data_IF_466989349333
#
_entry.id   IF_466989349333
#
_cell.length_a   1.000
_cell.length_b   1.000
_cell.length_c   1.000
_cell.angle_alpha   90.00
_cell.angle_beta   90.00
_cell.angle_gamma   90.00
#
_symmetry.space_group_name_H-M   'P 1'
#
loop_
_entity.id
_entity.type
_entity.pdbx_description
1 polymer ?
#
# COMPACT_ATOMS: atom_id res chain seq x y z
N UNK A 1 15.10 -19.52 70.99
CA UNK A 1 16.82 -19.20 70.87
C UNK A 1 17.02 -18.91 69.86
N UNK A 2 18.48 -17.95 69.93
CA UNK A 2 19.60 -18.12 70.15
C UNK A 2 20.04 -17.81 68.86
N UNK A 3 20.61 -16.46 67.98
CA UNK A 3 21.79 -16.12 68.03
C UNK A 3 21.81 -14.87 67.44
N UNK A 4 22.35 -13.67 68.06
CA UNK A 4 23.41 -12.84 68.20
C UNK A 4 24.21 -12.35 66.64
N UNK A 5 23.98 -11.00 66.74
CA UNK A 5 25.10 -10.48 66.86
C UNK A 5 26.12 -10.04 65.80
N UNK A 6 26.89 -9.27 64.70
CA UNK A 6 27.55 -8.02 65.12
C UNK A 6 27.59 -7.27 63.83
N UNK A 7 27.54 -5.46 63.17
CA UNK A 7 28.89 -5.17 63.69
C UNK A 7 28.50 -3.34 63.67
N UNK A 8 28.79 -2.87 64.57
CA UNK A 8 28.82 -1.14 64.93
C UNK A 8 30.14 -0.72 64.10
N UNK A 9 30.38 0.50 63.36
CA UNK A 9 30.40 2.03 64.20
C UNK A 9 30.64 3.14 63.23
N UNK A 10 29.98 3.60 63.68
CA UNK A 10 30.23 5.73 64.24
C UNK A 10 31.59 6.09 62.63
N UNK A 11 30.84 7.22 62.61
CA UNK A 11 30.22 8.72 62.82
C UNK A 11 30.19 9.86 62.31
N UNK A 12 29.71 11.04 62.32
CA UNK A 12 30.48 12.47 62.20
C UNK A 12 30.19 12.88 60.90
N UNK A 13 29.36 14.73 60.41
CA UNK A 13 29.61 15.43 61.22
C UNK A 13 28.48 16.30 60.32
N UNK A 14 27.40 16.87 60.69
CA UNK A 14 27.00 18.39 61.15
C UNK A 14 27.49 19.64 60.34
N UNK A 15 26.20 20.41 60.35
CA UNK A 15 26.25 21.84 60.54
C UNK A 15 26.28 22.44 58.87
N UNK A 16 25.13 23.24 58.99
CA UNK A 16 24.58 24.23 58.45
C UNK A 16 24.20 25.06 57.25
N UNK A 17 23.29 25.32 56.81
CA UNK A 17 22.73 26.95 56.13
C UNK A 17 21.55 27.54 55.53
N UNK A 18 21.07 27.70 55.15
CA UNK A 18 20.17 29.05 54.22
C UNK A 18 19.89 28.42 52.90
N UNK A 19 18.98 28.74 52.59
CA UNK A 19 17.96 29.67 51.76
C UNK A 19 18.01 29.94 49.98
N UNK A 20 16.55 29.25 49.83
CA UNK A 20 16.38 30.71 48.74
C UNK A 20 14.76 30.06 47.97
N UNK A 21 13.76 30.78 48.34
CA UNK A 21 12.46 31.58 47.83
C UNK A 21 11.69 30.45 46.28
N UNK A 22 10.45 30.13 46.54
CA UNK A 22 9.80 30.65 45.60
C UNK A 22 8.62 29.45 44.45
N UNK A 23 8.00 29.20 44.90
CA UNK A 23 6.76 28.14 44.10
C UNK A 23 6.58 29.27 43.03
N UNK A 24 6.33 27.98 42.03
CA UNK A 24 5.33 28.59 40.71
C UNK A 24 4.13 27.74 40.61
N UNK A 25 2.90 28.26 41.10
CA UNK A 25 1.90 27.48 40.80
C UNK A 25 1.94 27.48 38.86
N UNK A 26 1.48 26.63 38.30
CA UNK A 26 1.23 26.30 36.86
C UNK A 26 1.21 24.67 37.04
N UNK A 27 0.03 24.01 35.77
CA UNK A 27 -0.87 24.81 35.63
C UNK A 27 -1.73 22.94 34.99
N UNK A 28 -2.88 23.32 34.29
CA UNK A 28 -4.01 22.23 33.69
C UNK A 28 -2.74 21.01 32.63
N UNK A 29 -3.44 20.17 32.60
CA UNK A 29 -2.85 19.20 31.11
C UNK A 29 -1.85 18.16 31.21
N UNK A 30 -2.44 17.10 32.46
CA UNK A 30 -1.96 15.40 31.64
C UNK A 30 -2.89 15.23 30.98
N UNK A 31 -2.43 15.84 29.55
CA UNK A 31 -2.95 15.35 28.43
C UNK A 31 -2.08 13.48 28.47
N UNK A 32 -2.84 12.71 27.96
CA UNK A 32 -2.04 11.27 27.78
C UNK A 32 -1.88 11.40 26.39
N UNK A 33 -0.12 11.51 25.92
CA UNK A 33 0.47 11.40 24.80
C UNK A 33 -0.17 10.18 24.16
N UNK A 34 -0.86 11.10 23.26
CA UNK A 34 -1.46 10.12 22.22
C UNK A 34 -0.36 9.98 20.99
N UNK A 35 0.80 8.51 21.36
CA UNK A 35 1.43 8.20 20.77
C UNK A 35 1.35 8.11 18.76
N UNK A 36 2.15 9.13 18.48
CA UNK A 36 2.17 9.62 16.85
C UNK A 36 2.69 8.31 16.22
N UNK A 37 1.80 7.61 15.65
CA UNK A 37 2.22 6.58 14.48
C UNK A 37 2.23 5.19 14.85
N UNK A 38 1.55 4.64 15.68
CA UNK A 38 1.56 3.06 15.29
C UNK A 38 1.03 2.77 13.95
N UNK A 39 1.40 2.55 13.03
CA UNK A 39 1.16 1.28 11.93
C UNK A 39 0.56 1.71 10.73
N UNK A 40 2.19 2.15 10.11
CA UNK A 40 2.28 2.16 8.60
C UNK A 40 3.13 0.74 8.84
N UNK A 41 2.38 -0.16 9.06
CA UNK A 41 3.25 -1.42 8.60
C UNK A 41 4.22 -1.34 7.47
N UNK A 42 5.43 -2.23 7.12
CA UNK A 42 6.19 -2.31 6.31
C UNK A 42 5.00 -3.63 5.18
N UNK A 43 4.40 -2.84 4.55
CA UNK A 43 3.20 -3.79 3.76
C UNK A 43 4.21 -3.95 2.48
N UNK A 44 4.57 -5.33 2.47
CA UNK A 44 5.54 -5.71 1.20
C UNK A 44 4.59 -6.43 0.05
N UNK A 45 4.59 -5.86 -0.70
CA UNK A 45 3.76 -6.13 -1.96
C UNK A 45 3.56 -7.87 -2.59
N UNK A 46 4.73 -8.21 -2.29
CA UNK A 46 5.03 -9.56 -2.72
C UNK A 46 4.52 -10.60 -1.73
N UNK A 47 4.22 -10.43 0.10
CA UNK A 47 3.95 -10.77 0.95
C UNK A 47 2.37 -10.67 0.75
N UNK A 48 1.59 -9.32 0.71
CA UNK A 48 0.56 -9.83 0.39
C UNK A 48 -0.11 -10.24 -0.81
N UNK A 49 0.41 -10.26 -2.24
CA UNK A 49 0.54 -11.37 -3.29
C UNK A 49 0.14 -12.76 -2.88
N UNK A 50 1.30 -13.12 -2.47
CA UNK A 50 1.13 -14.79 -1.83
C UNK A 50 -0.26 -14.84 -0.63
N UNK A 51 -0.40 -13.72 0.04
CA UNK A 51 -1.09 -14.03 1.05
C UNK A 51 -2.65 -13.85 0.26
N UNK A 52 -3.04 -13.09 -0.65
CA UNK A 52 -4.38 -13.25 -1.01
C UNK A 52 -4.35 -14.50 -2.18
N UNK A 53 -2.83 -14.79 -2.83
CA UNK A 53 -3.11 -16.60 -3.77
C UNK A 53 -3.66 -18.02 -3.06
N UNK A 54 -2.82 -17.59 -1.96
CA UNK A 54 -3.24 -18.49 -0.75
C UNK A 54 -4.49 -18.71 -0.19
N UNK A 55 -5.35 -17.47 0.01
CA UNK A 55 -6.69 -17.33 0.17
C UNK A 55 -7.36 -17.76 -0.56
N UNK A 56 -7.00 -17.33 -1.94
CA UNK A 56 -7.83 -17.99 -3.44
C UNK A 56 -7.97 -19.95 -3.42
N UNK A 57 -6.74 -20.24 -3.16
CA UNK A 57 -6.40 -21.57 -3.13
C UNK A 57 -7.11 -22.30 -2.33
N UNK A 58 -7.18 -21.96 -0.95
CA UNK A 58 -8.15 -22.08 0.08
C UNK A 58 -9.50 -22.08 -0.29
N UNK A 59 -10.51 -20.81 -1.03
CA UNK A 59 -11.40 -20.96 -1.13
C UNK A 59 -11.90 -22.01 -1.96
N UNK A 60 -11.05 -22.45 -3.06
CA UNK A 60 -11.09 -22.87 -4.11
C UNK A 60 -11.20 -24.44 -4.24
N UNK A 61 -10.60 -24.53 -2.87
CA UNK A 61 -10.78 -26.39 -2.52
C UNK A 61 -9.74 -26.60 -3.66
N UNK A 62 -8.95 -26.17 -4.26
CA UNK A 62 -7.68 -27.22 -4.77
C UNK A 62 -6.78 -27.96 -4.05
N UNK A 63 -7.16 -29.02 -3.96
CA UNK A 63 -5.66 -29.75 -3.58
C UNK A 63 -5.03 -30.58 -4.90
N UNK A 64 -4.94 -30.39 -5.31
CA UNK A 64 -4.13 -30.73 -6.80
C UNK A 64 -2.74 -29.76 -6.76
N UNK A 65 -1.75 -29.69 -6.75
CA UNK A 65 -0.71 -28.92 -6.84
C UNK A 65 -0.38 -28.30 -8.94
N UNK A 66 -0.82 -29.47 -9.45
CA UNK A 66 -0.41 -29.50 -10.88
C UNK A 66 -1.70 -28.36 -11.34
N UNK A 67 -3.20 -28.74 -11.05
CA UNK A 67 -4.45 -27.92 -10.95
C UNK A 67 -4.31 -26.36 -10.72
N UNK A 68 -3.66 -26.12 -9.48
CA UNK A 68 -3.21 -25.17 -8.33
C UNK A 68 -2.53 -24.09 -9.56
N UNK A 69 -1.28 -24.79 -10.08
CA UNK A 69 -0.52 -23.72 -10.97
C UNK A 69 -0.89 -23.27 -11.96
N UNK A 70 -1.81 -24.41 -12.61
CA UNK A 70 -2.62 -23.41 -13.86
C UNK A 70 -3.51 -22.75 -13.48
N UNK A 71 -4.48 -22.63 -12.31
CA UNK A 71 -5.06 -21.54 -11.94
C UNK A 71 -4.59 -20.47 -11.64
N UNK A 72 -3.35 -20.32 -10.92
CA UNK A 72 -2.80 -19.30 -9.70
C UNK A 72 -2.21 -18.67 -10.84
N UNK A 73 -1.94 -19.47 -11.83
CA UNK A 73 -1.26 -18.30 -13.43
C UNK A 73 -2.19 -17.36 -14.08
N UNK A 74 -3.37 -18.02 -13.92
CA UNK A 74 -4.27 -17.40 -14.89
C UNK A 74 -4.80 -16.04 -13.65
N UNK A 75 -4.82 -16.62 -12.33
CA UNK A 75 -5.34 -15.35 -11.69
C UNK A 75 -4.37 -14.46 -11.76
N UNK A 76 -3.54 -14.22 -11.42
CA UNK A 76 -2.12 -14.00 -11.54
C UNK A 76 -2.09 -12.95 -12.84
N UNK A 77 -2.64 -13.11 -13.98
CA UNK A 77 -3.01 -12.16 -15.27
C UNK A 77 -4.22 -11.76 -15.39
N UNK A 78 -5.04 -12.10 -14.61
CA UNK A 78 -6.22 -11.37 -14.30
C UNK A 78 -6.36 -10.12 -13.13
N UNK A 79 -5.49 -10.76 -12.20
CA UNK A 79 -5.35 -9.39 -11.56
C UNK A 79 -4.01 -8.26 -12.03
N UNK A 80 -2.93 -8.76 -12.72
CA UNK A 80 -1.84 -8.07 -13.55
C UNK A 80 -2.83 -6.75 -14.10
N UNK A 81 -3.92 -7.31 -15.06
CA UNK A 81 -4.66 -6.80 -15.90
C UNK A 81 -5.55 -5.80 -15.60
N UNK A 82 -6.22 -5.95 -14.32
CA UNK A 82 -6.90 -5.04 -13.64
C UNK A 82 -6.36 -4.13 -12.32
N UNK A 83 -5.03 -4.11 -12.62
CA UNK A 83 -4.02 -3.43 -11.71
C UNK A 83 -3.70 -2.33 -12.46
N UNK A 84 -3.23 -2.67 -13.71
CA UNK A 84 -2.64 -1.71 -14.89
C UNK A 84 -3.56 -1.02 -15.30
N UNK A 85 -4.73 -1.94 -15.43
CA UNK A 85 -6.00 -1.02 -15.83
C UNK A 85 -6.84 -0.05 -14.95
N UNK A 86 -6.37 0.03 -13.55
CA UNK A 86 -7.21 0.70 -12.64
C UNK A 86 -6.40 1.92 -12.53
N UNK A 87 -5.51 2.53 -12.89
CA UNK A 87 -4.42 3.33 -12.43
C UNK A 87 -3.73 3.15 -11.08
N UNK A 88 -3.99 2.36 -10.27
CA UNK A 88 -3.50 1.98 -9.00
C UNK A 88 -2.00 1.04 -9.18
N UNK A 89 -1.97 0.26 -10.66
CA UNK A 89 -0.66 -0.29 -10.91
C UNK A 89 0.56 1.19 -10.68
N UNK A 90 0.37 2.08 -11.09
CA UNK A 90 1.29 3.05 -10.75
C UNK A 90 1.88 3.50 -8.95
N UNK A 91 0.66 3.28 -8.60
CA UNK A 91 0.43 3.40 -6.92
C UNK A 91 1.25 2.23 -6.02
N UNK A 92 0.68 1.08 -6.51
CA UNK A 92 1.29 -0.13 -5.84
C UNK A 92 2.79 -0.89 -6.75
N UNK A 93 2.99 -0.13 -7.56
CA UNK A 93 4.49 -1.03 -8.51
C UNK A 93 5.48 -0.03 -8.79
N UNK A 94 5.68 0.97 -8.05
CA UNK A 94 6.80 1.84 -7.83
C UNK A 94 7.97 1.37 -7.86
N UNK A 95 8.44 0.55 -8.10
CA UNK A 95 9.97 0.57 -8.51
C UNK A 95 10.12 1.66 -9.54
N UNK A 96 11.10 2.68 -8.96
CA UNK A 96 11.98 3.42 -8.91
C UNK A 96 11.38 4.43 -10.06
N UNK A 97 11.18 5.48 -9.48
CA UNK A 97 12.29 6.42 -9.34
C UNK A 97 13.01 7.11 -10.55
N UNK A 98 12.52 6.54 -12.06
CA UNK A 98 13.01 7.29 -12.86
C UNK A 98 13.05 9.00 -13.21
N UNK A 99 14.15 9.71 -12.60
CA UNK A 99 14.31 11.03 -13.18
C UNK A 99 13.21 12.00 -12.76
N UNK A 100 13.71 12.21 -11.66
CA UNK A 100 13.56 13.74 -11.68
C UNK A 100 14.59 14.13 -10.54
N UNK A 101 15.50 13.49 -10.43
CA UNK A 101 16.52 14.63 -9.65
C UNK A 101 17.59 15.79 -10.86
N UNK A 102 16.77 16.84 -10.96
CA UNK A 102 16.53 18.32 -11.41
C UNK A 102 16.24 19.06 -11.41
N UNK A 103 16.65 20.09 -10.74
CA UNK A 103 15.52 21.58 -10.60
C UNK A 103 14.65 21.89 -10.13
N UNK A 104 14.89 22.45 -8.96
CA UNK A 104 14.01 23.20 -7.81
C UNK A 104 12.56 24.29 -8.34
N UNK A 105 11.92 23.99 -7.45
CA UNK A 105 10.71 24.44 -8.25
C UNK A 105 9.22 24.35 -7.06
N UNK A 106 9.24 25.02 -6.20
CA UNK A 106 7.47 24.95 -5.55
C UNK A 106 6.23 24.78 -6.54
N UNK A 107 5.92 23.85 -5.24
CA UNK A 107 4.54 23.09 -5.94
C UNK A 107 4.22 22.12 -5.92
N UNK A 108 3.55 21.27 -4.75
CA UNK A 108 2.57 20.78 -3.70
C UNK A 108 1.52 19.85 -5.29
N UNK A 109 1.91 18.98 -5.74
CA UNK A 109 0.96 18.19 -6.58
C UNK A 109 1.42 17.16 -7.62
N UNK A 110 2.97 16.73 -7.62
CA UNK A 110 3.35 15.72 -8.23
C UNK A 110 3.39 14.45 -7.48
N UNK A 111 2.63 13.68 -7.48
CA UNK A 111 3.00 12.22 -7.31
C UNK A 111 2.00 11.64 -7.34
N UNK A 112 0.98 11.42 -8.34
CA UNK A 112 0.06 10.49 -8.78
C UNK A 112 -0.40 10.44 -10.27
N UNK A 113 0.89 9.92 -10.84
CA UNK A 113 1.02 10.05 -12.27
C UNK A 113 -0.09 8.73 -12.13
N UNK A 114 -0.92 8.41 -13.24
CA UNK A 114 -1.73 7.38 -13.42
C UNK A 114 -1.24 6.26 -14.19
N UNK A 115 -1.30 5.10 -13.59
CA UNK A 115 -1.05 3.47 -14.43
C UNK A 115 -1.13 3.41 -15.83
N UNK A 116 -1.42 4.62 -16.36
CA UNK A 116 -1.68 4.54 -18.11
C UNK A 116 -0.49 5.58 -19.13
N UNK A 117 0.03 5.50 -19.73
CA UNK A 117 0.70 6.61 -20.68
C UNK A 117 0.14 7.33 -21.30
N UNK A 118 -1.24 6.99 -21.57
CA UNK A 118 -2.17 7.75 -22.55
C UNK A 118 -2.52 8.77 -21.71
N UNK A 119 -2.95 8.55 -20.18
CA UNK A 119 -3.71 9.05 -19.47
C UNK A 119 -3.10 10.17 -19.04
N UNK A 120 -1.54 9.73 -18.92
CA UNK A 120 -0.64 10.97 -17.95
C UNK A 120 -0.59 12.23 -19.39
N UNK A 121 -0.28 11.55 -20.55
CA UNK A 121 -0.21 12.53 -21.83
C UNK A 121 -1.00 13.40 -21.73
N UNK A 122 -2.77 12.96 -21.54
CA UNK A 122 -3.93 13.96 -21.94
C UNK A 122 -4.26 14.64 -20.79
N UNK A 123 -3.45 14.33 -19.46
CA UNK A 123 -3.30 15.11 -18.31
C UNK A 123 -2.43 16.54 -18.45
N UNK A 124 -1.51 16.01 -19.33
CA UNK A 124 -0.24 17.16 -19.22
C UNK A 124 -0.83 18.31 -20.44
N UNK A 125 -1.00 17.50 -21.48
CA UNK A 125 -1.55 18.24 -22.31
C UNK A 125 -3.06 19.55 -21.75
N UNK A 126 -3.91 18.95 -20.67
CA UNK A 126 -4.81 19.91 -20.17
C UNK A 126 -4.29 20.80 -19.05
N UNK A 127 -3.49 20.46 -18.73
CA UNK A 127 -2.21 21.01 -17.89
C UNK A 127 -1.65 22.31 -18.46
N UNK A 128 -1.04 22.00 -19.92
CA UNK A 128 -0.60 22.87 -21.05
C UNK A 128 -1.30 23.42 -21.28
N UNK A 129 -2.48 23.50 -21.18
CA UNK A 129 -3.68 24.07 -21.96
C UNK A 129 -3.89 23.86 -23.91
N UNK A 130 -3.03 22.51 -23.87
CA UNK A 130 -2.79 22.28 -25.53
C UNK A 130 -4.05 22.69 -26.35
N UNK A 131 -4.06 23.04 -27.53
CA UNK A 131 -5.37 23.79 -28.48
C UNK A 131 -5.85 22.30 -28.34
N UNK A 132 -7.50 22.34 -28.95
CA UNK A 132 -8.72 21.92 -28.91
C UNK A 132 -8.18 20.30 -29.81
N UNK A 133 -7.38 20.36 -31.15
CA UNK A 133 -7.14 19.63 -31.82
C UNK A 133 -6.64 18.41 -31.27
N UNK A 134 -5.54 18.70 -30.30
CA UNK A 134 -4.36 17.80 -29.73
C UNK A 134 -4.56 16.80 -28.56
N UNK A 135 -5.81 18.02 -27.91
CA UNK A 135 -6.67 17.04 -26.65
C UNK A 135 -7.76 15.75 -27.57
N UNK A 136 -8.39 16.67 -28.36
CA UNK A 136 -9.03 15.22 -28.96
C UNK A 136 -8.14 13.90 -29.82
N UNK A 137 -7.14 14.25 -30.10
CA UNK A 137 -6.11 13.16 -30.51
C UNK A 137 -5.89 12.06 -29.54
N UNK A 138 -5.06 13.13 -28.18
CA UNK A 138 -5.04 12.35 -26.91
C UNK A 138 -6.13 11.53 -26.36
N UNK A 139 -7.56 11.97 -26.47
CA UNK A 139 -8.06 11.49 -25.73
C UNK A 139 -9.33 10.15 -26.63
N UNK A 140 -8.73 10.49 -28.16
CA UNK A 140 -9.00 9.03 -28.90
C UNK A 140 -7.85 8.18 -28.46
N UNK A 141 -6.67 8.51 -28.20
CA UNK A 141 -5.74 7.10 -27.90
C UNK A 141 -6.21 6.87 -26.97
N UNK A 142 -6.32 7.20 -25.55
CA UNK A 142 -6.61 7.03 -24.05
C UNK A 142 -7.90 5.81 -24.41
N UNK A 143 -8.89 6.19 -25.05
CA UNK A 143 -9.77 5.57 -25.39
C UNK A 143 -9.88 4.20 -26.25
N UNK A 144 -9.00 4.06 -27.20
CA UNK A 144 -8.47 3.00 -27.82
C UNK A 144 -7.78 2.16 -26.62
N UNK A 145 -6.82 3.10 -26.11
CA UNK A 145 -5.81 1.99 -24.78
C UNK A 145 -7.16 1.16 -23.51
N UNK A 146 -8.09 1.94 -23.59
CA UNK A 146 -8.62 1.31 -22.31
C UNK A 146 -9.62 0.23 -23.28
N UNK A 147 -9.85 0.28 -24.52
CA UNK A 147 -10.89 -0.47 -25.16
C UNK A 147 -9.86 -2.31 -25.61
N UNK A 148 -8.60 -1.80 -26.22
CA UNK A 148 -7.49 -2.90 -25.93
C UNK A 148 -7.46 -3.65 -24.68
N UNK A 149 -7.27 -3.05 -23.56
CA UNK A 149 -6.82 -3.48 -21.87
C UNK A 149 -8.79 -3.97 -21.89
N UNK A 150 -9.34 -3.77 -22.21
CA UNK A 150 -10.64 -4.14 -21.70
C UNK A 150 -10.67 -5.58 -22.30
N UNK A 151 -10.67 -6.00 -23.55
CA UNK A 151 -10.45 -6.57 -24.30
C UNK A 151 -9.44 -7.72 -24.07
N UNK A 152 -8.36 -7.40 -23.47
CA UNK A 152 -7.16 -7.95 -22.63
C UNK A 152 -7.44 -8.84 -21.55
N UNK A 153 -8.15 -7.89 -20.95
CA UNK A 153 -8.83 -8.67 -19.72
C UNK A 153 -10.27 -9.72 -19.74
N UNK A 154 -10.64 -9.35 -20.53
CA UNK A 154 -11.86 -10.18 -20.97
C UNK A 154 -11.62 -11.46 -21.35
N UNK A 155 -10.56 -11.63 -22.31
CA UNK A 155 -9.49 -12.83 -22.76
C UNK A 155 -9.01 -13.47 -21.86
N UNK A 156 -8.58 -12.67 -20.74
CA UNK A 156 -7.82 -13.47 -19.71
C UNK A 156 -8.89 -14.19 -18.27
N UNK A 157 -10.09 -13.27 -18.07
CA UNK A 157 -11.01 -14.00 -17.91
C UNK A 157 -11.37 -15.27 -18.35
N UNK A 158 -12.12 -15.39 -19.53
CA UNK A 158 -12.52 -16.60 -20.44
C UNK A 158 -11.59 -17.68 -20.54
N UNK A 159 -9.88 -17.22 -20.64
CA UNK A 159 -8.94 -18.20 -19.82
C UNK A 159 -9.16 -18.88 -18.85
N UNK A 160 -9.11 -17.99 -17.90
CA UNK A 160 -9.39 -18.22 -16.25
C UNK A 160 -10.64 -19.35 -16.35
N UNK A 161 -11.66 -19.02 -16.55
CA UNK A 161 -12.72 -19.37 -16.91
C UNK A 161 -12.92 -21.55 -17.02
N UNK A 162 -11.80 -21.48 -18.47
CA UNK A 162 -12.13 -22.07 -18.84
C UNK A 162 -11.16 -23.76 -17.97
N UNK A 163 -11.03 -23.36 -16.97
CA UNK A 163 -10.21 -24.15 -16.33
C UNK A 163 -10.50 -24.61 -14.72
N UNK A 164 -11.32 -23.74 -14.72
CA UNK A 164 -12.34 -23.88 -13.12
C UNK A 164 -13.21 -24.60 -13.50
N UNK A 165 -14.22 -25.36 -12.39
CA UNK A 165 -14.96 -26.09 -12.03
C UNK A 165 -15.95 -24.63 -11.44
N UNK A 166 -17.55 -25.27 -11.41
CA UNK A 166 -18.70 -24.50 -11.15
C UNK A 166 -18.09 -23.82 -9.40
N UNK A 167 -17.87 -24.75 -8.86
CA UNK A 167 -17.54 -24.15 -6.99
C UNK A 167 -16.50 -22.84 -7.25
N UNK A 168 -15.34 -23.22 -8.18
CA UNK A 168 -14.35 -22.65 -8.03
C UNK A 168 -14.73 -21.11 -9.11
N UNK A 169 -15.28 -21.35 -9.96
CA UNK A 169 -15.96 -20.11 -10.61
C UNK A 169 -16.81 -18.82 -9.85
N UNK A 170 -17.96 -19.83 -9.25
CA UNK A 170 -18.66 -18.87 -8.24
C UNK A 170 -17.85 -18.07 -7.58
N UNK A 171 -16.35 -18.90 -6.78
CA UNK A 171 -15.71 -18.17 -6.07
C UNK A 171 -14.84 -16.94 -6.83
N UNK A 172 -14.06 -17.39 -7.36
CA UNK A 172 -14.16 -16.28 -8.66
C UNK A 172 -14.64 -15.11 -9.15
N UNK A 173 -15.83 -15.23 -9.23
CA UNK A 173 -17.32 -14.38 -9.08
C UNK A 173 -17.61 -13.77 -8.03
N UNK A 174 -17.20 -14.20 -6.77
CA UNK A 174 -17.90 -13.46 -5.65
C UNK A 174 -16.38 -13.11 -5.68
N UNK A 175 -14.95 -13.11 -5.66
CA UNK A 175 -14.16 -12.42 -5.32
C UNK A 175 -13.55 -11.13 -6.22
N UNK A 176 -15.02 -11.14 -7.35
CA UNK A 176 -14.99 -10.04 -8.91
C UNK A 176 -14.03 -10.87 -9.77
N UNK A 177 -13.23 -11.89 -9.52
CA UNK A 177 -12.68 -12.29 -10.29
C UNK A 177 -12.73 -12.09 -12.04
N UNK A 178 -14.22 -13.00 -11.82
CA UNK A 178 -14.83 -13.30 -13.08
C UNK A 178 -16.11 -12.27 -12.98
N UNK A 179 -16.80 -12.29 -14.43
CA UNK A 179 -18.02 -11.46 -14.20
C UNK A 179 -18.94 -12.01 -15.29
#
# INVERSE_FOLDING_TARGET
MKLLHEFTTMAAMMVLGIGLSAVPVSAQDQQPQRQPGQGRGNFDPEQMRQRMMDRYREQMEVPDDAEWKLISERIAKVAELRISNSGMGAMFGGRGGARSGDGGGDGGGRRWGGGNPESDALRAALEAKAPAQEIKNLLAKLREARKANEAKLEAAQEELKKVLNVRQEAVAVMNGLLR
#
